data_IF_529430131426
#
_entry.id   IF_529430131426
#
_cell.length_a   1.000
_cell.length_b   1.000
_cell.length_c   1.000
_cell.angle_alpha   90.00
_cell.angle_beta   90.00
_cell.angle_gamma   90.00
#
_symmetry.space_group_name_H-M   'P 1'
#
loop_
_entity.id
_entity.type
_entity.pdbx_description
1 polymer ?
#
# COMPACT_ATOMS: atom_id res chain seq x y z
N UNK A 1 -13.54 7.72 -4.96
CA UNK A 1 -13.91 7.85 -3.78
C UNK A 1 -13.30 7.66 -2.45
N UNK A 2 -12.57 6.28 -2.12
CA UNK A 2 -11.48 6.17 -1.10
C UNK A 2 -10.15 6.30 -1.03
N UNK A 3 -9.93 5.89 -2.46
CA UNK A 3 -8.38 6.62 -2.69
C UNK A 3 -8.90 7.95 -2.52
N UNK A 4 -9.44 8.81 -3.36
CA UNK A 4 -8.84 10.15 -3.03
C UNK A 4 -9.37 10.41 -1.77
N UNK A 5 -10.13 9.97 -0.61
CA UNK A 5 -10.44 10.43 0.94
C UNK A 5 -8.84 10.27 1.64
N UNK A 6 -8.34 8.70 1.00
CA UNK A 6 -6.97 8.63 1.60
C UNK A 6 -5.95 9.26 1.60
N UNK A 7 -5.75 9.95 0.31
CA UNK A 7 -4.96 10.91 -0.36
C UNK A 7 -5.01 11.86 0.18
N UNK A 8 -5.74 12.54 0.51
CA UNK A 8 -6.41 13.75 1.55
C UNK A 8 -5.90 13.49 2.86
N UNK A 9 -6.19 12.27 3.21
CA UNK A 9 -6.00 12.15 4.83
C UNK A 9 -4.76 12.45 5.03
N UNK A 10 -3.98 11.76 3.82
CA UNK A 10 -2.17 11.55 3.94
C UNK A 10 -2.21 13.04 4.63
N UNK A 11 -1.93 14.14 3.58
CA UNK A 11 -1.71 15.05 3.25
C UNK A 11 -1.89 15.49 4.24
N UNK A 12 -3.08 15.72 5.06
CA UNK A 12 -3.68 15.87 5.88
C UNK A 12 -2.83 15.55 7.71
N UNK A 13 -2.55 14.61 7.87
CA UNK A 13 -2.09 14.34 8.69
C UNK A 13 -1.00 14.17 8.61
N UNK A 14 -0.19 14.69 7.66
CA UNK A 14 1.03 14.53 7.09
C UNK A 14 1.91 13.27 7.73
N UNK A 15 0.89 11.70 6.96
CA UNK A 15 1.58 10.57 7.17
C UNK A 15 2.41 10.53 5.85
N UNK A 16 3.66 9.94 6.25
CA UNK A 16 4.71 9.55 5.31
C UNK A 16 5.14 8.33 4.25
N UNK A 17 4.17 7.36 4.74
CA UNK A 17 4.15 6.15 4.04
C UNK A 17 2.62 5.36 4.43
N UNK A 18 2.62 4.95 3.01
CA UNK A 18 0.61 3.99 3.13
C UNK A 18 1.21 2.55 2.57
N UNK A 19 0.50 1.89 2.71
CA UNK A 19 0.63 0.41 2.76
C UNK A 19 -0.36 0.36 2.19
N UNK A 20 -0.62 -0.05 0.42
CA UNK A 20 -1.52 -0.21 -0.21
C UNK A 20 -1.68 -2.04 -0.40
N UNK A 21 -2.82 -2.46 -0.33
CA UNK A 21 -2.99 -4.23 -0.52
C UNK A 21 -4.47 -4.50 -1.50
N UNK A 22 -3.64 -4.86 -2.94
CA UNK A 22 -4.17 -5.12 -3.79
C UNK A 22 -4.11 -6.41 -4.49
N UNK A 23 -5.27 -7.08 -4.99
CA UNK A 23 -4.95 -8.28 -5.64
C UNK A 23 -4.15 -8.11 -7.39
N UNK A 24 -5.59 -7.68 -7.67
CA UNK A 24 -5.33 -6.84 -9.13
C UNK A 24 -4.27 -5.34 -9.58
N UNK A 25 -3.97 -4.75 -8.33
CA UNK A 25 -3.29 -3.75 -8.02
C UNK A 25 -4.37 -2.43 -8.38
N UNK A 26 -5.27 -2.19 -8.85
CA UNK A 26 -6.11 -1.45 -9.13
C UNK A 26 -6.38 0.05 -8.07
N UNK A 27 -6.26 -0.90 -6.51
CA UNK A 27 -6.23 0.09 -6.01
C UNK A 27 -4.75 1.08 -5.49
N UNK A 28 -3.62 0.55 -5.85
CA UNK A 28 -2.16 1.01 -5.59
C UNK A 28 -2.18 2.12 -7.25
N UNK A 29 -2.57 1.65 -7.73
CA UNK A 29 -2.67 2.58 -9.34
C UNK A 29 -3.87 3.83 -9.34
N UNK A 30 -4.60 3.54 -8.58
CA UNK A 30 -5.87 4.45 -8.45
C UNK A 30 -5.11 5.61 -7.20
N UNK A 31 -4.59 4.89 -6.17
CA UNK A 31 -3.61 5.60 -5.17
C UNK A 31 -2.20 6.86 -5.19
N UNK A 32 -1.78 6.21 -6.53
CA UNK A 32 -0.93 6.99 -7.13
C UNK A 32 -1.22 7.64 -8.16
N UNK A 33 -2.08 7.68 -8.99
CA UNK A 33 -2.92 8.57 -10.08
C UNK A 33 -2.95 9.88 -9.07
N UNK A 34 -2.98 9.83 -7.83
CA UNK A 34 -3.61 11.28 -6.87
C UNK A 34 -1.70 11.70 -6.50
N UNK A 35 -0.72 11.21 -6.80
CA UNK A 35 -0.22 11.77 -6.43
C UNK A 35 0.10 12.31 -4.65
N UNK A 36 -0.18 11.09 -3.65
CA UNK A 36 0.44 12.06 -2.35
C UNK A 36 1.24 12.02 -2.10
N UNK A 37 1.60 13.12 -1.27
CA UNK A 37 3.47 13.55 -0.52
C UNK A 37 3.89 11.74 0.06
N UNK A 38 2.56 11.18 0.86
CA UNK A 38 3.30 10.27 0.98
C UNK A 38 3.85 8.75 -0.11
N UNK A 39 4.56 7.64 0.08
CA UNK A 39 5.43 7.14 -0.03
C UNK A 39 4.59 6.00 -0.13
N UNK A 40 4.24 5.40 -1.36
CA UNK A 40 3.26 3.75 -1.58
C UNK A 40 4.02 2.85 -1.73
N UNK A 41 3.60 2.36 -0.90
CA UNK A 41 4.19 0.60 -0.83
C UNK A 41 3.01 -0.13 -0.90
N UNK A 42 3.07 -0.92 -2.25
CA UNK A 42 2.07 -1.68 -3.02
C UNK A 42 2.23 -3.24 -2.51
N UNK A 43 1.53 -3.49 -1.96
CA UNK A 43 1.66 -4.76 -1.63
C UNK A 43 0.83 -5.89 -2.31
N UNK A 44 0.99 -7.32 -2.99
CA UNK A 44 0.39 -8.03 -3.88
C UNK A 44 0.05 -9.15 -3.82
N UNK A 45 -0.32 -10.15 -3.53
CA UNK A 45 -0.16 -11.99 -3.58
C UNK A 45 0.40 -12.40 -5.08
N UNK A 46 -0.04 -11.31 -6.26
CA UNK A 46 -0.21 -11.67 -7.56
C UNK A 46 1.52 -10.80 -7.79
N UNK A 47 1.78 -12.42 -8.26
CA UNK A 47 3.58 -11.63 -8.89
C UNK A 47 3.71 -10.87 -9.87
N UNK A 48 2.72 -10.79 -10.86
CA UNK A 48 2.42 -10.26 -12.44
C UNK A 48 2.03 -9.01 -11.97
N UNK A 49 1.12 -8.71 -11.01
CA UNK A 49 0.56 -7.34 -10.48
C UNK A 49 1.77 -6.60 -10.03
N UNK A 50 2.88 -7.45 -9.01
CA UNK A 50 4.09 -6.50 -8.55
C UNK A 50 5.08 -5.90 -9.37
N UNK A 51 5.09 -7.33 -10.45
CA UNK A 51 5.94 -6.51 -11.55
C UNK A 51 5.57 -5.22 -12.49
N UNK A 52 4.30 -5.39 -12.66
CA UNK A 52 3.59 -4.33 -13.14
C UNK A 52 3.56 -2.84 -12.30
N UNK A 53 3.93 -2.85 -11.51
CA UNK A 53 3.50 -1.88 -10.17
C UNK A 53 4.94 -1.01 -10.12
N UNK A 54 6.26 -1.88 -10.44
CA UNK A 54 7.42 -1.07 -11.08
C UNK A 54 7.20 0.21 -12.26
N UNK A 55 6.31 0.39 -13.13
CA UNK A 55 6.01 1.48 -13.85
C UNK A 55 4.93 2.43 -13.03
N UNK A 56 4.60 2.37 -11.91
CA UNK A 56 3.30 2.96 -11.36
C UNK A 56 4.58 4.29 -10.54
N UNK A 57 3.80 5.09 -10.79
CA UNK A 57 4.57 6.79 -9.74
C UNK A 57 4.29 6.22 -8.89
N UNK A 58 5.53 6.93 -7.90
CA UNK A 58 6.16 7.35 -6.28
C UNK A 58 5.26 5.30 -5.80
N UNK A 59 5.30 4.10 -6.63
CA UNK A 59 5.10 3.15 -5.33
C UNK A 59 6.17 2.22 -6.06
N UNK A 60 6.28 1.97 -4.45
CA UNK A 60 7.29 0.53 -4.62
C UNK A 60 6.31 -0.65 -4.39
N UNK A 61 7.23 -1.69 -5.19
CA UNK A 61 6.17 -3.45 -5.19
C UNK A 61 6.51 -4.02 -4.43
N UNK A 62 5.81 -4.71 -3.45
CA UNK A 62 6.35 -6.08 -2.74
C UNK A 62 5.21 -6.83 -2.63
N UNK A 63 6.14 -8.05 -3.12
CA UNK A 63 5.31 -8.99 -2.94
C UNK A 63 4.67 -9.65 -1.71
N UNK A 64 3.59 -10.00 -1.25
CA UNK A 64 2.86 -10.33 -0.26
C UNK A 64 2.43 -11.90 -0.57
N UNK A 65 2.71 -12.78 0.82
CA UNK A 65 1.63 -14.12 0.07
C UNK A 65 0.09 -14.01 0.30
N UNK A 66 -0.51 -14.60 0.09
CA UNK A 66 -1.86 -14.80 0.26
C UNK A 66 -2.40 -14.81 1.86
N UNK A 67 -2.90 -14.23 2.26
CA UNK A 67 -3.78 -14.62 3.75
C UNK A 67 -5.19 -14.99 3.88
N UNK A 68 -5.85 -15.68 4.31
CA UNK A 68 -6.98 -15.37 4.12
C UNK A 68 -8.12 -14.55 4.52
N UNK A 69 -7.56 -13.53 5.60
CA UNK A 69 -8.12 -12.74 6.54
C UNK A 69 -7.45 -11.52 6.38
N UNK A 70 -8.16 -10.22 5.83
CA UNK A 70 -7.89 -8.92 6.09
C UNK A 70 -6.76 -8.60 6.96
N UNK A 71 -7.64 -8.92 8.31
CA UNK A 71 -6.53 -8.79 9.83
C UNK A 71 -5.12 -9.38 9.47
N UNK A 72 -5.05 -10.49 8.87
CA UNK A 72 -3.71 -11.30 8.48
C UNK A 72 -2.60 -10.72 7.53
N UNK A 73 -3.29 -9.99 7.07
CA UNK A 73 -3.38 -9.39 5.51
C UNK A 73 -2.82 -8.03 6.12
N UNK A 74 -2.78 -7.28 6.81
CA UNK A 74 -2.78 -5.81 7.25
C UNK A 74 -1.67 -6.15 8.07
N UNK A 75 -1.42 -7.24 9.19
CA UNK A 75 -0.64 -7.55 9.97
C UNK A 75 0.68 -8.14 9.41
N UNK A 76 1.02 -9.11 8.08
CA UNK A 76 1.81 -8.96 7.30
C UNK A 76 2.57 -8.22 6.74
N UNK A 77 1.12 -7.07 5.97
CA UNK A 77 1.78 -5.92 5.37
C UNK A 77 2.97 -4.92 6.00
N UNK A 78 2.67 -5.27 7.34
CA UNK A 78 2.99 -4.22 8.40
C UNK A 78 4.15 -4.84 9.13
N UNK A 79 4.77 -6.06 9.09
CA UNK A 79 5.70 -6.51 9.65
C UNK A 79 6.37 -6.31 8.22
N UNK A 80 6.36 -6.87 7.15
CA UNK A 80 7.22 -6.82 5.80
C UNK A 80 7.76 -5.66 5.32
N UNK A 81 7.21 -4.42 6.22
CA UNK A 81 7.62 -3.09 5.64
C UNK A 81 8.37 -2.64 6.59
N UNK A 82 8.13 -3.20 8.06
CA UNK A 82 9.31 -2.99 9.25
C UNK A 82 10.12 -3.74 8.87
N UNK A 83 10.28 -5.19 8.55
CA UNK A 83 11.64 -5.37 7.99
C UNK A 83 12.45 -5.34 6.78
N UNK A 84 11.83 -4.18 6.16
CA UNK A 84 12.60 -3.54 5.21
C UNK A 84 12.96 -2.23 5.24
N UNK A 85 12.66 -2.11 6.61
CA UNK A 85 13.43 -0.84 7.13
C UNK A 85 12.40 0.68 6.34
N UNK A 86 11.10 0.65 5.69
CA UNK A 86 10.15 0.94 4.98
C UNK A 86 9.25 1.78 6.15
N UNK A 87 9.10 1.40 7.49
CA UNK A 87 8.74 1.69 8.53
C UNK A 87 9.13 1.66 10.18
N UNK A 88 8.71 2.46 10.72
CA UNK A 88 9.43 2.42 12.03
C UNK A 88 8.64 2.26 13.31
N UNK A 89 9.15 1.42 14.56
CA UNK A 89 8.10 1.39 15.49
C UNK A 89 7.77 3.02 16.07
N UNK A 90 6.68 3.34 16.01
CA UNK A 90 5.73 4.66 16.11
C UNK A 90 5.29 5.39 15.71
N UNK A 91 5.72 5.00 14.08
CA UNK A 91 5.54 5.68 12.79
C UNK A 91 4.24 5.63 12.69
N UNK A 92 3.55 6.51 12.28
CA UNK A 92 1.97 6.84 11.61
C UNK A 92 1.75 6.36 10.36
N UNK A 93 1.20 5.46 9.88
CA UNK A 93 1.26 4.85 8.61
C UNK A 93 -0.19 4.75 8.04
N UNK A 94 -0.62 5.32 7.04
CA UNK A 94 -1.67 4.54 6.68
C UNK A 94 -1.68 3.39 5.77
N UNK A 95 -3.15 2.71 5.90
CA UNK A 95 -2.78 0.77 5.37
C UNK A 95 -4.52 1.73 4.54
N UNK A 96 -4.37 1.10 2.95
CA UNK A 96 -5.57 0.77 2.63
C UNK A 96 -5.51 -0.36 2.08
N UNK A 97 -6.70 -1.33 1.96
CA UNK A 97 -7.09 -2.54 1.53
C UNK A 97 -7.98 -2.93 0.68
N UNK A 98 -7.16 -3.26 -0.79
CA UNK A 98 -8.26 -3.17 -1.92
C UNK A 98 -9.37 -4.48 -1.52
N UNK A 99 -10.83 -4.42 -1.93
CA UNK A 99 -11.28 -5.82 -1.90
C UNK A 99 -11.59 -6.37 -3.16
N UNK A 100 -10.82 -5.79 -3.94
CA UNK A 100 -10.85 -6.27 -5.58
C UNK A 100 -9.99 -7.76 -5.75
N UNK A 101 -10.44 -8.21 -6.66
CA UNK A 101 -10.36 -9.55 -7.15
C UNK A 101 -9.31 -9.96 -7.86
#
# INVERSE_FOLDING_TARGET
>A
AMTQAAARAVDVLDIGTILCISGSGFTIRSMARFRPSARILGLSANERTVRQLTLSWGTEPLHLPEQGDIALRVAAALEAARDRGDVAVGELVGVLAGTDV
#
